data_IF_775545243930
#
_entry.id   IF_775545243930
#
_cell.length_a   1.000
_cell.length_b   1.000
_cell.length_c   1.000
_cell.angle_alpha   90.00
_cell.angle_beta   90.00
_cell.angle_gamma   90.00
#
_symmetry.space_group_name_H-M   'P 1'
#
loop_
_entity.id
_entity.type
_entity.pdbx_description
1 polymer ?
#
# COMPACT_ATOMS: atom_id res chain seq x y z
N UNK A 1 6.39 -49.44 -18.23
CA UNK A 1 7.38 -48.46 -18.51
C UNK A 1 7.40 -48.30 -17.06
N UNK A 2 8.45 -47.83 -16.40
CA UNK A 2 8.48 -47.29 -15.15
C UNK A 2 9.65 -46.09 -15.76
N UNK A 3 8.98 -44.54 -15.37
CA UNK A 3 9.08 -43.60 -15.11
C UNK A 3 10.43 -43.83 -14.11
N UNK A 4 11.73 -43.75 -14.32
CA UNK A 4 12.69 -43.39 -13.30
C UNK A 4 12.51 -41.74 -12.99
N UNK A 5 12.24 -41.47 -11.95
CA UNK A 5 12.04 -40.59 -11.07
C UNK A 5 13.39 -40.29 -10.94
N UNK A 6 14.41 -39.38 -11.17
CA UNK A 6 15.52 -38.93 -10.85
C UNK A 6 15.38 -37.90 -9.49
N UNK A 7 15.87 -38.76 -9.00
CA UNK A 7 16.02 -37.77 -7.22
C UNK A 7 17.23 -36.53 -7.57
N UNK A 8 16.72 -35.51 -7.78
CA UNK A 8 17.92 -34.37 -8.04
C UNK A 8 18.19 -34.10 -5.89
N UNK A 9 19.25 -34.72 -6.09
CA UNK A 9 19.77 -34.75 -4.56
C UNK A 9 19.61 -32.95 -4.10
N UNK A 10 19.27 -32.28 -3.37
CA UNK A 10 18.99 -30.80 -3.21
C UNK A 10 20.50 -30.46 -2.65
N UNK A 11 21.30 -29.81 -3.34
CA UNK A 11 22.60 -28.87 -3.46
C UNK A 11 22.40 -28.54 -2.00
N UNK A 12 23.55 -28.97 -1.08
CA UNK A 12 23.77 -28.31 0.17
C UNK A 12 24.35 -26.62 -0.07
N UNK A 13 23.09 -26.12 -0.11
CA UNK A 13 23.36 -23.89 0.53
C UNK A 13 24.27 -24.35 1.65
N UNK A 14 25.79 -24.66 1.96
CA UNK A 14 26.36 -24.30 3.11
C UNK A 14 25.69 -22.55 3.35
N UNK A 15 25.04 -23.03 4.21
CA UNK A 15 24.50 -21.36 5.44
C UNK A 15 25.66 -20.93 6.18
N UNK A 16 26.13 -19.84 5.07
CA UNK A 16 26.60 -18.45 5.57
C UNK A 16 26.01 -17.98 7.21
N UNK A 17 26.17 -18.91 8.07
CA UNK A 17 26.08 -18.13 9.80
C UNK A 17 26.87 -16.81 9.36
N UNK A 18 26.33 -15.94 9.08
CA UNK A 18 26.80 -14.74 9.71
C UNK A 18 26.60 -14.31 10.36
N UNK A 19 27.58 -14.68 11.17
CA UNK A 19 27.79 -13.73 13.03
C UNK A 19 27.18 -12.49 12.90
N UNK A 20 26.10 -12.23 13.16
CA UNK A 20 25.59 -11.09 13.73
C UNK A 20 26.04 -10.89 15.66
N UNK A 21 27.91 -11.37 15.75
CA UNK A 21 28.18 -11.28 16.92
C UNK A 21 28.29 -9.12 17.42
N UNK A 22 26.88 -8.64 17.23
CA UNK A 22 26.68 -7.54 18.25
C UNK A 22 26.74 -8.19 19.70
N UNK A 23 27.20 -9.00 20.63
CA UNK A 23 27.16 -9.10 21.91
C UNK A 23 27.59 -7.76 22.44
N UNK A 24 26.67 -7.54 23.44
CA UNK A 24 27.07 -6.20 24.48
C UNK A 24 28.40 -6.23 25.31
N UNK A 25 29.54 -5.87 24.59
CA UNK A 25 30.94 -6.20 25.15
C UNK A 25 30.89 -4.52 25.84
N UNK A 26 31.38 -4.91 27.16
CA UNK A 26 32.35 -4.03 28.05
C UNK A 26 32.80 -3.18 27.18
N UNK A 27 32.65 -1.78 27.43
CA UNK A 27 33.84 -1.47 27.51
C UNK A 27 35.21 -1.06 27.38
N UNK A 28 35.12 -1.80 26.12
CA UNK A 28 37.10 -1.43 25.31
C UNK A 28 37.05 -1.32 24.24
N UNK A 29 36.83 -0.03 23.92
CA UNK A 29 36.93 0.24 22.04
C UNK A 29 38.75 0.38 21.86
N UNK A 30 38.90 -0.70 21.49
CA UNK A 30 40.60 -1.01 20.73
C UNK A 30 40.45 -0.07 19.52
N UNK A 31 40.45 1.56 19.74
CA UNK A 31 40.89 2.40 18.58
C UNK A 31 41.86 1.31 17.54
N UNK A 32 40.76 0.62 16.41
CA UNK A 32 42.10 -0.03 14.91
C UNK A 32 41.86 1.48 14.35
N UNK A 33 43.55 1.91 14.16
CA UNK A 33 43.87 2.87 13.54
C UNK A 33 43.86 2.64 12.09
N UNK A 34 42.97 2.40 11.31
CA UNK A 34 42.17 2.48 10.30
C UNK A 34 42.40 3.97 9.53
N UNK A 35 42.95 4.40 8.59
CA UNK A 35 43.15 5.85 8.84
C UNK A 35 41.69 6.15 7.38
N UNK A 36 41.01 5.34 7.38
CA UNK A 36 39.86 5.64 6.80
C UNK A 36 38.71 5.63 8.15
N UNK A 37 38.67 7.13 8.42
CA UNK A 37 37.35 7.18 9.55
C UNK A 37 36.33 6.13 9.64
N UNK A 38 35.63 6.49 10.60
CA UNK A 38 34.29 5.58 10.99
C UNK A 38 33.19 6.50 10.29
N UNK A 39 33.00 6.35 9.05
CA UNK A 39 32.36 7.09 8.14
C UNK A 39 30.74 6.81 8.91
N UNK A 40 30.43 7.94 9.44
CA UNK A 40 28.94 8.02 10.22
C UNK A 40 27.70 7.73 9.27
N UNK A 41 26.94 6.66 9.93
CA UNK A 41 25.44 6.22 9.35
C UNK A 41 24.69 7.68 9.88
N UNK A 42 23.88 7.94 8.49
CA UNK A 42 22.88 9.40 8.84
C UNK A 42 22.05 9.29 9.75
N UNK A 43 21.56 9.52 10.72
CA UNK A 43 20.30 9.01 11.60
C UNK A 43 19.28 9.88 10.96
N UNK A 44 18.15 9.31 9.98
CA UNK A 44 17.16 9.55 9.71
C UNK A 44 15.63 9.26 10.27
N UNK A 45 14.90 9.83 10.32
CA UNK A 45 13.23 9.15 10.43
C UNK A 45 13.06 8.98 9.21
N UNK A 46 12.12 7.63 8.94
CA UNK A 46 11.47 7.09 7.98
C UNK A 46 10.11 6.54 8.48
N UNK A 47 9.24 6.45 7.04
CA UNK A 47 8.08 5.89 7.29
C UNK A 47 8.31 4.33 6.98
N UNK A 48 8.28 3.06 8.08
CA UNK A 48 8.48 2.01 8.06
C UNK A 48 7.74 1.03 6.64
N UNK A 49 6.58 1.80 6.06
CA UNK A 49 5.51 1.23 4.88
C UNK A 49 6.82 1.60 3.77
N UNK A 50 7.58 2.22 3.75
CA UNK A 50 8.60 3.27 2.46
C UNK A 50 9.81 2.56 2.38
N UNK A 51 10.40 1.79 3.46
CA UNK A 51 11.74 1.11 3.37
C UNK A 51 11.17 -0.21 2.50
N UNK A 52 12.02 -0.80 1.67
CA UNK A 52 12.02 -1.53 0.58
C UNK A 52 12.81 -2.73 1.40
N UNK A 53 12.80 -3.87 1.34
CA UNK A 53 13.35 -4.98 1.52
C UNK A 53 14.76 -5.80 0.31
N UNK A 54 15.56 -5.88 1.32
CA UNK A 54 17.22 -6.02 0.20
C UNK A 54 16.81 -7.22 -0.50
N UNK A 55 15.98 -8.57 1.39
CA UNK A 55 15.87 -10.07 0.35
C UNK A 55 14.24 -10.63 0.53
N UNK A 56 14.33 -11.23 -0.82
CA UNK A 56 13.13 -12.13 -0.85
C UNK A 56 12.59 -12.99 0.61
N UNK A 57 13.26 -13.46 0.80
CA UNK A 57 12.94 -13.70 1.90
C UNK A 57 13.24 -13.82 3.37
N UNK A 58 13.01 -14.09 4.52
CA UNK A 58 13.59 -13.97 5.87
C UNK A 58 12.95 -15.30 6.50
N UNK A 59 13.78 -15.01 8.21
CA UNK A 59 13.42 -16.08 9.05
C UNK A 59 12.28 -15.68 9.64
N UNK A 60 11.49 -16.31 10.46
CA UNK A 60 10.53 -16.14 11.70
C UNK A 60 11.23 -15.49 13.00
N UNK A 61 11.99 -15.78 13.26
CA UNK A 61 13.32 -15.71 14.33
C UNK A 61 14.38 -14.62 14.25
N UNK A 62 13.62 -14.26 15.58
CA UNK A 62 15.09 -13.55 15.80
C UNK A 62 15.86 -14.06 16.30
N UNK A 63 17.51 -13.91 16.06
CA UNK A 63 18.22 -14.81 16.49
C UNK A 63 18.62 -14.05 18.15
N UNK A 64 18.62 -15.16 19.23
CA UNK A 64 17.96 -15.32 20.11
C UNK A 64 16.90 -14.55 20.89
N UNK A 65 15.95 -13.86 20.41
CA UNK A 65 15.24 -13.10 21.08
C UNK A 65 13.64 -14.54 20.43
N UNK A 66 14.06 -15.43 19.76
CA UNK A 66 12.76 -16.24 19.58
C UNK A 66 11.91 -15.49 18.54
N UNK A 67 10.42 -15.93 18.25
CA UNK A 67 9.60 -15.37 16.89
C UNK A 67 9.51 -14.00 17.20
N UNK A 68 9.85 -13.51 15.64
CA UNK A 68 9.34 -12.12 15.54
C UNK A 68 8.49 -11.45 16.09
N UNK A 69 6.95 -12.52 16.07
CA UNK A 69 5.79 -12.00 16.83
C UNK A 69 5.69 -11.78 18.25
N UNK A 70 6.47 -11.95 18.92
CA UNK A 70 6.66 -12.14 20.37
C UNK A 70 7.73 -10.75 20.98
N UNK A 71 8.02 -9.71 19.46
CA UNK A 71 8.39 -8.49 19.84
C UNK A 71 7.85 -7.53 19.33
N UNK A 72 6.48 -7.96 18.43
CA UNK A 72 5.34 -6.99 18.49
C UNK A 72 4.87 -5.87 19.27
N UNK A 73 4.25 -6.63 20.85
CA UNK A 73 4.25 -6.04 21.94
C UNK A 73 4.91 -5.13 22.36
N UNK A 74 5.78 -5.58 22.43
CA UNK A 74 7.50 -4.31 22.72
C UNK A 74 7.66 -3.58 22.23
N UNK A 75 6.89 -3.17 21.15
CA UNK A 75 7.56 -2.14 20.32
C UNK A 75 6.26 -0.90 20.24
N UNK A 76 6.67 0.55 20.50
CA UNK A 76 5.62 1.54 21.73
C UNK A 76 6.05 2.10 20.51
N UNK A 77 4.52 2.59 20.32
CA UNK A 77 4.00 3.99 19.23
C UNK A 77 3.77 5.28 20.57
N UNK A 78 4.54 5.90 20.19
CA UNK A 78 4.69 7.16 21.11
C UNK A 78 4.21 8.33 19.53
N UNK A 79 3.00 9.10 20.20
CA UNK A 79 2.56 9.89 19.07
C UNK A 79 3.02 11.35 19.38
N UNK A 80 2.66 11.76 18.14
CA UNK A 80 3.25 13.09 17.89
C UNK A 80 1.95 14.24 17.66
N UNK A 81 2.35 15.83 17.90
CA UNK A 81 1.93 16.59 17.55
C UNK A 81 0.56 16.77 16.13
N UNK A 82 1.85 16.39 15.37
CA UNK A 82 1.30 16.27 13.84
C UNK A 82 0.16 15.73 13.67
N UNK A 83 -0.13 14.57 14.56
CA UNK A 83 -0.43 12.96 14.66
C UNK A 83 0.18 11.53 13.87
N UNK A 84 1.34 12.23 13.89
CA UNK A 84 2.48 10.68 13.47
C UNK A 84 1.95 9.84 14.62
N UNK A 85 2.71 8.91 14.76
CA UNK A 85 3.68 7.98 15.46
C UNK A 85 5.21 7.91 15.67
N UNK A 86 5.64 8.20 16.36
CA UNK A 86 7.05 7.41 16.25
C UNK A 86 7.18 5.85 17.09
N UNK A 87 7.66 4.97 16.17
CA UNK A 87 7.84 3.67 16.70
C UNK A 87 8.77 3.66 17.17
N UNK A 88 8.90 2.74 18.98
CA UNK A 88 10.18 3.19 19.71
C UNK A 88 10.58 1.55 19.49
N UNK A 89 11.46 0.55 19.05
CA UNK A 89 11.11 -0.70 19.13
C UNK A 89 12.55 -0.89 20.54
N UNK A 90 12.24 -2.71 20.92
CA UNK A 90 13.21 -2.79 21.71
C UNK A 90 14.75 -2.96 20.96
N UNK A 91 14.50 -2.69 20.09
CA UNK A 91 16.28 -3.38 19.35
C UNK A 91 16.92 -2.08 18.77
N UNK A 92 18.42 -1.94 18.13
CA UNK A 92 18.51 -1.00 17.63
C UNK A 92 18.09 -0.29 16.38
N UNK A 93 17.80 0.66 16.05
CA UNK A 93 17.79 1.60 14.87
C UNK A 93 18.68 0.45 13.91
N UNK A 94 17.34 -0.13 12.56
CA UNK A 94 17.73 -0.60 11.61
C UNK A 94 18.58 0.59 10.30
N UNK A 95 19.95 -0.26 9.73
CA UNK A 95 20.10 0.39 8.88
C UNK A 95 19.95 0.15 6.94
N UNK A 96 19.74 1.24 6.55
CA UNK A 96 19.34 1.54 5.51
C UNK A 96 20.49 2.01 4.32
N UNK A 97 20.45 1.11 3.43
CA UNK A 97 21.24 2.07 1.97
C UNK A 97 20.19 2.42 1.15
N UNK A 98 20.46 4.00 0.71
CA UNK A 98 19.66 4.99 0.29
C UNK A 98 20.09 4.90 -1.22
N UNK A 99 19.73 4.57 -2.13
CA UNK A 99 19.74 4.26 -3.66
C UNK A 99 18.40 5.32 -4.31
N UNK A 100 18.68 6.25 -4.65
CA UNK A 100 18.35 7.81 -5.65
C UNK A 100 17.43 7.88 -4.01
N UNK A 101 15.86 8.04 -4.25
CA UNK A 101 15.08 8.75 -3.41
C UNK A 101 14.25 7.47 -2.38
N UNK A 102 15.00 6.17 -2.61
CA UNK A 102 14.64 5.06 -1.87
C UNK A 102 15.43 4.42 -0.83
N UNK A 103 14.67 4.36 0.02
CA UNK A 103 15.21 3.50 1.05
C UNK A 103 15.45 1.83 0.84
N UNK A 104 16.72 1.10 1.19
CA UNK A 104 16.72 -0.52 1.09
C UNK A 104 17.27 -1.07 2.67
N UNK A 105 16.64 -1.55 3.18
CA UNK A 105 17.04 -2.03 4.76
C UNK A 105 18.01 -3.33 4.44
N UNK A 106 19.08 -3.37 5.10
CA UNK A 106 19.84 -3.97 6.08
C UNK A 106 19.23 -5.14 6.40
N UNK A 107 18.31 -4.64 7.19
CA UNK A 107 18.07 -5.60 8.18
C UNK A 107 16.07 -6.06 8.15
N UNK A 108 16.27 -6.60 7.34
CA UNK A 108 14.96 -7.23 6.73
C UNK A 108 13.81 -7.44 7.43
N UNK A 109 14.52 -8.93 8.84
CA UNK A 109 13.41 -8.76 10.14
C UNK A 109 12.99 -7.75 10.99
N UNK A 110 13.91 -6.93 11.31
CA UNK A 110 13.88 -5.80 12.12
C UNK A 110 12.41 -4.89 11.35
N UNK A 111 12.85 -4.60 10.08
CA UNK A 111 11.59 -3.94 9.01
C UNK A 111 10.47 -4.69 9.22
N UNK A 112 10.82 -5.60 9.01
CA UNK A 112 8.99 -6.59 8.61
C UNK A 112 8.52 -6.48 10.01
N UNK A 113 9.08 -6.43 11.44
CA UNK A 113 8.13 -6.14 12.51
C UNK A 113 8.09 -4.76 12.65
N UNK A 114 8.78 -3.64 12.61
CA UNK A 114 8.34 -2.53 12.00
C UNK A 114 6.66 -2.12 11.26
N UNK A 115 7.21 -2.80 10.28
CA UNK A 115 5.86 -2.69 9.00
C UNK A 115 4.29 -3.13 9.49
N UNK A 116 4.87 -4.36 10.68
CA UNK A 116 3.44 -5.23 10.86
C UNK A 116 2.84 -4.22 11.94
N UNK A 117 3.46 -3.74 13.09
CA UNK A 117 2.72 -2.96 13.98
C UNK A 117 2.75 -1.24 13.34
N UNK A 118 2.95 -1.02 12.00
CA UNK A 118 2.51 0.56 11.22
C UNK A 118 1.46 -0.23 10.97
N UNK A 119 1.56 -1.55 10.29
CA UNK A 119 0.25 -1.67 9.61
C UNK A 119 -1.36 -2.28 10.98
N UNK A 120 -0.85 -2.17 11.99
CA UNK A 120 -1.94 -2.20 13.33
C UNK A 120 -2.21 -0.58 14.18
N UNK A 121 -1.65 0.21 13.24
CA UNK A 121 -2.02 1.31 13.48
C UNK A 121 -2.48 2.16 11.84
N UNK A 122 -2.55 1.45 11.49
CA UNK A 122 -3.13 2.04 9.93
C UNK A 122 -4.25 2.99 9.95
N UNK A 123 -4.60 3.91 9.56
CA UNK A 123 -4.22 4.74 8.42
C UNK A 123 -2.99 5.63 9.07
N UNK A 124 -2.55 5.67 10.32
CA UNK A 124 -1.98 6.70 10.92
C UNK A 124 -0.96 6.61 10.40
N UNK A 125 -0.09 7.58 9.96
CA UNK A 125 1.54 8.22 9.34
C UNK A 125 2.21 7.35 10.54
N UNK A 126 3.13 6.52 10.54
CA UNK A 126 4.43 6.08 11.68
C UNK A 126 5.59 6.45 11.39
N UNK A 127 6.87 6.52 12.34
CA UNK A 127 7.60 6.81 11.90
C UNK A 127 8.50 6.26 12.38
N UNK A 128 10.22 5.65 12.15
CA UNK A 128 10.83 4.98 12.48
C UNK A 128 12.65 5.64 12.73
N UNK A 129 13.22 5.46 13.78
CA UNK A 129 14.30 5.75 13.67
C UNK A 129 15.37 4.85 12.42
N UNK A 130 16.06 5.53 11.88
CA UNK A 130 16.81 4.41 11.06
C UNK A 130 18.13 4.88 10.58
N UNK A 131 19.21 4.08 10.14
CA UNK A 131 20.58 4.39 10.46
C UNK A 131 20.81 4.62 8.94
N UNK A 132 21.22 5.58 7.95
CA UNK A 132 21.14 5.64 6.25
C UNK A 132 22.28 5.59 6.11
N UNK A 133 22.16 5.69 4.81
CA UNK A 133 24.15 5.49 4.04
C UNK A 133 23.65 5.10 2.64
N UNK A 134 24.23 6.62 1.68
CA UNK A 134 24.19 6.08 0.45
C UNK A 134 24.89 4.98 -0.13
N UNK A 135 26.48 4.45 0.54
CA UNK A 135 27.44 3.65 -0.08
C UNK A 135 27.35 3.11 0.76
N UNK A 136 27.88 1.76 0.48
CA UNK A 136 28.53 0.84 2.13
C UNK A 136 29.91 0.17 1.85
N UNK A 137 30.51 0.86 2.80
CA UNK A 137 32.18 0.14 2.76
C UNK A 137 32.36 -0.51 1.83
N UNK A 138 33.34 -0.18 1.57
CA UNK A 138 33.93 -1.17 0.52
C UNK A 138 34.60 -2.70 0.90
N UNK A 139 34.80 -2.45 2.24
CA UNK A 139 35.41 -3.92 2.67
C UNK A 139 34.07 -4.95 2.80
N UNK A 140 32.78 -4.36 3.28
CA UNK A 140 31.40 -5.00 3.10
C UNK A 140 30.81 -5.11 2.14
N UNK A 141 31.01 -4.45 1.09
CA UNK A 141 30.70 -4.19 -0.33
C UNK A 141 29.54 -5.75 -0.57
N UNK A 142 30.79 -6.81 -0.74
CA UNK A 142 30.27 -7.82 -1.88
C UNK A 142 29.76 -8.85 -0.51
N UNK A 143 29.77 -8.61 0.46
CA UNK A 143 29.15 -9.38 1.16
C UNK A 143 27.55 -8.99 1.46
N UNK A 144 27.15 -7.85 1.72
CA UNK A 144 26.23 -6.99 1.70
C UNK A 144 25.19 -6.75 0.41
N UNK A 145 25.92 -6.51 -0.64
CA UNK A 145 25.55 -6.82 -2.06
C UNK A 145 25.09 -7.85 -2.88
N UNK A 146 25.48 -9.16 -1.33
CA UNK A 146 24.88 -10.46 -2.26
C UNK A 146 23.39 -10.66 -0.95
N UNK A 147 22.89 -9.82 -0.61
CA UNK A 147 21.67 -9.87 0.30
C UNK A 147 20.61 -8.87 -0.46
N UNK A 148 20.91 -8.33 -1.75
CA UNK A 148 20.38 -7.56 -2.63
C UNK A 148 19.95 -8.40 -3.80
N UNK A 149 18.71 -9.80 -3.60
CA UNK A 149 18.23 -10.33 -3.74
C UNK A 149 16.71 -10.32 -4.28
N UNK A 150 15.94 -9.14 -4.38
CA UNK A 150 14.60 -9.03 -4.67
C UNK A 150 14.13 -8.99 -5.55
N UNK A 151 12.79 -10.19 -5.79
CA UNK A 151 12.52 -10.07 -6.94
C UNK A 151 10.63 -8.78 -7.30
N UNK A 152 10.55 -8.47 -6.07
CA UNK A 152 9.51 -7.42 -5.73
C UNK A 152 9.91 -6.36 -5.86
N UNK A 153 10.89 -5.45 -6.12
CA UNK A 153 11.33 -4.54 -5.62
C UNK A 153 11.21 -4.06 -4.26
N UNK A 154 11.08 -5.10 -3.30
CA UNK A 154 11.70 -4.88 -1.99
C UNK A 154 10.35 -4.70 -1.48
N UNK A 155 8.90 -5.24 -2.03
CA UNK A 155 7.72 -4.35 -1.65
C UNK A 155 7.06 -6.07 -0.84
N UNK A 156 7.43 -7.21 -1.20
CA UNK A 156 7.07 -8.76 -0.64
C UNK A 156 8.27 -9.04 -0.47
N UNK A 157 7.69 -10.16 0.50
CA UNK A 157 8.99 -10.85 1.44
C UNK A 157 8.27 -12.12 2.09
N UNK A 158 8.75 -12.95 1.61
CA UNK A 158 8.19 -14.44 2.08
C UNK A 158 9.10 -14.62 3.80
N UNK A 159 7.93 -14.95 4.65
CA UNK A 159 8.37 -15.29 6.10
C UNK A 159 8.45 -17.47 5.76
N UNK A 160 9.82 -17.00 5.82
CA UNK A 160 10.01 -18.72 5.02
C UNK A 160 10.88 -19.14 6.00
N UNK A 161 10.76 -20.65 6.90
CA UNK A 161 12.33 -21.51 6.98
C UNK A 161 12.19 -22.48 6.37
N UNK A 162 13.68 -23.10 6.07
CA UNK A 162 14.49 -24.20 5.44
C UNK A 162 12.97 -24.67 4.67
N UNK A 163 11.92 -25.49 5.25
CA UNK A 163 11.53 -26.41 4.92
C UNK A 163 9.44 -25.84 5.19
N UNK A 164 9.57 -25.00 5.40
CA UNK A 164 8.18 -24.05 5.82
C UNK A 164 7.77 -22.84 4.95
N UNK A 165 6.75 -22.25 4.27
CA UNK A 165 6.31 -21.27 3.71
C UNK A 165 5.64 -20.99 5.18
N UNK A 166 5.48 -19.56 5.85
CA UNK A 166 4.54 -19.45 6.46
C UNK A 166 3.48 -18.17 6.31
N UNK A 167 4.08 -16.94 5.70
CA UNK A 167 3.43 -15.83 5.13
C UNK A 167 4.37 -15.41 3.61
N UNK A 168 3.39 -14.68 3.51
CA UNK A 168 3.71 -13.76 1.89
C UNK A 168 3.18 -12.45 2.56
N UNK A 169 4.41 -11.44 3.01
CA UNK A 169 3.71 -10.20 3.29
C UNK A 169 4.57 -8.85 2.77
N UNK A 170 3.22 -8.23 2.35
CA UNK A 170 3.21 -7.31 1.00
C UNK A 170 2.34 -5.98 1.87
N UNK A 171 3.14 -5.33 2.38
CA UNK A 171 1.93 -4.32 3.23
C UNK A 171 0.96 -3.27 2.00
N UNK A 172 1.08 -3.27 1.07
CA UNK A 172 0.27 -2.47 -0.01
C UNK A 172 -0.65 -3.34 -0.17
N UNK A 173 -0.78 -4.44 -0.27
CA UNK A 173 -1.94 -5.15 -0.49
C UNK A 173 -2.36 -5.41 0.79
N UNK A 174 -2.06 -5.58 2.19
CA UNK A 174 -2.65 -5.46 3.04
C UNK A 174 -3.37 -4.43 3.64
N UNK A 175 -2.69 -3.21 3.17
CA UNK A 175 -3.81 -1.83 3.57
C UNK A 175 -4.59 -1.69 2.70
N UNK A 176 -4.44 -2.36 0.93
CA UNK A 176 -5.92 -2.20 0.26
C UNK A 176 -6.82 -3.09 0.70
N UNK A 177 -6.70 -4.64 1.56
CA UNK A 177 -7.40 -5.73 2.29
C UNK A 177 -8.26 -4.25 3.52
N UNK A 178 -7.34 -4.23 4.36
CA UNK A 178 -8.38 -3.37 4.91
C UNK A 178 -8.90 -2.13 4.82
N UNK A 179 -8.51 -1.34 3.91
CA UNK A 179 -9.33 -0.11 3.32
C UNK A 179 -10.62 -0.90 2.38
N UNK A 180 -10.28 -1.96 1.48
CA UNK A 180 -11.32 -2.55 1.17
C UNK A 180 -12.66 -3.08 1.98
N UNK A 181 -12.03 -3.79 3.42
CA UNK A 181 -13.77 -4.28 4.31
C UNK A 181 -14.32 -2.35 4.40
N UNK A 182 -13.72 -1.93 4.86
CA UNK A 182 -14.15 -0.24 5.26
C UNK A 182 -14.96 0.51 3.72
N UNK A 183 -14.22 0.76 2.77
CA UNK A 183 -14.90 0.72 1.61
C UNK A 183 -16.33 -0.18 1.21
N UNK A 184 -16.29 -1.28 0.95
CA UNK A 184 -17.52 -2.12 1.48
C UNK A 184 -18.30 -1.76 1.91
N UNK A 185 -17.99 -1.82 3.16
CA UNK A 185 -19.17 -1.22 4.23
C UNK A 185 -19.94 -0.30 3.80
N UNK A 186 -19.20 0.97 3.56
CA UNK A 186 -19.67 1.85 3.21
C UNK A 186 -20.77 2.25 1.65
N UNK A 187 -20.01 1.02 1.22
CA UNK A 187 -20.93 0.66 -0.18
C UNK A 187 -21.95 0.04 -0.09
N UNK A 188 -21.62 -0.55 0.85
CA UNK A 188 -23.12 -1.85 0.73
C UNK A 188 -24.37 -1.00 1.43
N UNK A 189 -23.85 0.62 2.33
CA UNK A 189 -25.58 1.15 3.15
C UNK A 189 -25.54 1.62 1.94
N UNK A 190 -25.05 2.09 0.71
CA UNK A 190 -25.51 3.53 -0.23
C UNK A 190 -26.09 1.91 -1.15
N UNK A 191 -25.79 1.30 -1.49
CA UNK A 191 -26.74 -0.16 -2.50
C UNK A 191 -27.94 -0.63 -1.40
N UNK A 192 -27.77 -0.86 -0.45
CA UNK A 192 -29.16 -1.35 0.71
C UNK A 192 -30.12 -0.26 0.72
N UNK A 193 -29.84 0.93 0.52
CA UNK A 193 -30.88 2.24 0.84
C UNK A 193 -31.28 2.34 -0.85
N UNK A 194 -30.42 2.21 -1.88
CA UNK A 194 -31.03 2.26 -3.31
C UNK A 194 -31.90 0.80 -3.56
N UNK A 195 -31.45 -0.24 -2.87
CA UNK A 195 -32.39 -1.34 -3.18
C UNK A 195 -33.79 -1.43 -2.30
N UNK A 196 -33.71 -1.16 -1.10
CA UNK A 196 -35.17 -0.10 -0.71
C UNK A 196 -35.91 0.25 -1.09
N UNK A 197 -35.66 2.01 -1.69
CA UNK A 197 -36.04 2.75 -2.20
C UNK A 197 -37.09 1.88 -3.65
N UNK A 198 -36.80 1.42 -4.43
CA UNK A 198 -38.19 0.84 -5.48
C UNK A 198 -39.07 0.19 -5.26
N UNK A 199 -38.65 -0.67 -3.68
CA UNK A 199 -40.04 -1.16 -3.09
C UNK A 199 -40.47 -0.45 -2.56
N UNK A 200 -40.21 0.55 -1.59
CA UNK A 200 -40.77 1.74 -0.81
C UNK A 200 -41.58 2.57 -1.45
N UNK A 201 -40.83 2.97 -3.44
CA UNK A 201 -41.77 3.69 -3.75
C UNK A 201 -42.54 2.68 -5.17
N UNK A 202 -42.82 1.33 -4.66
CA UNK A 202 -44.00 0.53 -5.55
C UNK A 202 -45.07 0.43 -4.30
N UNK A 203 -45.00 0.84 -3.30
CA UNK A 203 -45.81 0.30 -1.98
C UNK A 203 -46.62 1.50 -1.64
N UNK A 204 -45.90 2.94 -2.06
CA UNK A 204 -46.13 4.03 -2.07
C UNK A 204 -47.26 4.53 -2.85
N UNK A 205 -46.63 3.88 -4.44
CA UNK A 205 -47.44 4.04 -5.71
C UNK A 205 -48.44 3.32 -5.53
N UNK A 206 -48.41 2.09 -4.71
CA UNK A 206 -49.79 1.84 -4.67
C UNK A 206 -50.95 2.16 -3.59
N UNK A 207 -50.38 2.74 -2.76
CA UNK A 207 -51.22 3.61 -2.07
C UNK A 207 -51.56 4.89 -2.55
N UNK A 208 -51.30 5.23 -3.31
CA UNK A 208 -51.64 6.80 -4.12
C UNK A 208 -51.01 8.02 -3.85
N UNK A 209 -50.21 7.89 -2.32
CA UNK A 209 -49.34 9.21 -1.90
C UNK A 209 -48.38 9.92 -2.92
N UNK A 210 -47.34 8.82 -3.99
CA UNK A 210 -46.63 9.36 -4.60
C UNK A 210 -46.92 10.51 -5.43
N UNK A 211 -48.14 10.76 -6.30
CA UNK A 211 -48.49 11.18 -7.25
C UNK A 211 -47.91 10.82 -8.54
N UNK A 212 -46.95 10.11 -8.52
CA UNK A 212 -46.26 9.92 -9.71
C UNK A 212 -48.01 9.43 -11.12
N UNK A 213 -47.35 9.96 -12.35
CA UNK A 213 -48.42 9.71 -13.19
C UNK A 213 -47.74 8.63 -13.90
N UNK A 214 -47.33 8.03 -13.86
CA UNK A 214 -45.99 6.75 -14.95
C UNK A 214 -45.96 5.94 -13.92
N UNK A 215 -45.77 4.83 -14.53
CA UNK A 215 -45.41 2.98 -14.14
C UNK A 215 -43.64 3.34 -14.28
N UNK A 216 -43.05 3.95 -15.19
CA UNK A 216 -41.90 4.20 -16.01
C UNK A 216 -40.07 4.26 -14.52
N UNK A 217 -40.93 4.93 -14.19
CA UNK A 217 -40.06 5.50 -12.83
C UNK A 217 -39.54 3.98 -12.13
N UNK A 218 -40.42 3.64 -11.83
CA UNK A 218 -40.32 2.19 -10.57
C UNK A 218 -39.83 1.43 -12.06
N UNK A 219 -39.85 1.09 -12.54
CA UNK A 219 -39.51 0.16 -13.99
C UNK A 219 -37.83 -0.04 -14.19
N UNK A 220 -37.69 1.33 -13.90
CA UNK A 220 -36.27 1.69 -14.20
C UNK A 220 -35.46 1.79 -12.87
N UNK A 221 -35.98 1.55 -12.32
CA UNK A 221 -35.54 1.76 -10.77
C UNK A 221 -35.07 0.13 -10.42
N UNK A 222 -36.35 -0.27 -10.74
CA UNK A 222 -35.97 -2.03 -10.89
C UNK A 222 -34.50 -2.37 -11.30
N UNK A 223 -35.03 -2.07 -13.08
CA UNK A 223 -34.05 -2.44 -13.95
C UNK A 223 -32.53 -2.32 -13.29
N UNK A 224 -32.20 -0.64 -12.88
CA UNK A 224 -30.97 -0.04 -11.96
C UNK A 224 -30.51 -0.53 -10.99
N UNK A 225 -31.21 -1.19 -9.84
CA UNK A 225 -31.27 -2.38 -8.47
C UNK A 225 -30.79 -3.71 -9.17
N UNK A 226 -31.24 -4.48 -10.18
CA UNK A 226 -30.60 -5.29 -10.92
C UNK A 226 -29.97 -5.12 -11.74
N UNK A 227 -29.43 -4.23 -11.91
CA UNK A 227 -27.96 -3.93 -13.18
C UNK A 227 -26.64 -3.26 -11.65
N UNK A 228 -27.03 -3.56 -10.52
CA UNK A 228 -26.29 -2.99 -9.66
C UNK A 228 -26.05 -4.38 -9.11
N UNK A 229 -26.82 -5.25 -8.64
CA UNK A 229 -26.49 -6.40 -8.80
C UNK A 229 -25.72 -7.00 -9.33
N UNK A 230 -25.50 -7.29 -10.69
CA UNK A 230 -24.93 -7.52 -11.46
C UNK A 230 -23.57 -6.90 -11.46
N UNK A 231 -23.09 -5.81 -11.18
CA UNK A 231 -21.80 -4.76 -11.11
C UNK A 231 -21.18 -5.31 -9.93
N UNK A 232 -22.49 -5.53 -8.51
CA UNK A 232 -22.17 -5.93 -7.59
C UNK A 232 -21.21 -7.42 -7.65
N UNK A 233 -20.80 -8.17 -8.39
CA UNK A 233 -20.00 -9.55 -8.70
C UNK A 233 -19.06 -9.15 -9.77
N UNK A 234 -18.79 -7.72 -10.39
CA UNK A 234 -17.74 -6.86 -11.31
C UNK A 234 -16.76 -6.14 -9.94
N UNK A 235 -17.68 -5.68 -9.00
CA UNK A 235 -16.93 -4.79 -8.18
C UNK A 235 -15.75 -5.16 -7.13
N UNK A 236 -15.47 -6.27 -7.22
CA UNK A 236 -14.12 -7.00 -6.25
C UNK A 236 -13.00 -5.92 -6.85
N UNK A 237 -13.06 -6.11 -8.50
CA UNK A 237 -11.86 -5.58 -8.85
C UNK A 237 -11.95 -4.38 -8.82
N UNK A 238 -12.66 -3.53 -8.65
CA UNK A 238 -12.62 -2.28 -9.31
C UNK A 238 -12.56 -1.57 -7.62
N UNK A 239 -13.10 -2.20 -6.66
CA UNK A 239 -13.13 -1.85 -5.10
C UNK A 239 -11.40 -1.95 -4.74
N UNK A 240 -11.12 -2.91 -5.19
CA UNK A 240 -9.13 -3.48 -4.78
C UNK A 240 -8.60 -2.20 -5.93
N UNK A 241 -8.88 -1.69 -6.68
CA UNK A 241 -7.95 -0.46 -7.70
C UNK A 241 -8.53 0.39 -7.07
N UNK A 242 -9.60 0.84 -6.47
CA UNK A 242 -9.90 1.91 -5.60
C UNK A 242 -9.65 2.33 -3.86
N UNK A 243 -8.84 1.08 -3.76
CA UNK A 243 -8.33 0.97 -2.24
C UNK A 243 -6.72 1.09 -2.21
N UNK A 244 -6.26 0.72 -3.56
CA UNK A 244 -4.46 0.83 -4.06
C UNK A 244 -4.13 2.35 -4.27
N UNK A 245 -5.01 2.69 -5.22
CA UNK A 245 -5.69 4.45 -5.12
C UNK A 245 -5.50 5.07 -3.91
N UNK A 246 -6.28 4.76 -3.06
CA UNK A 246 -6.64 5.42 -1.57
C UNK A 246 -5.36 5.45 -0.90
N UNK A 247 -4.60 3.93 -0.62
CA UNK A 247 -3.40 3.69 -0.01
C UNK A 247 -2.04 4.74 -0.63
N UNK A 248 -1.77 4.79 -1.99
CA UNK A 248 -1.24 5.76 -2.24
C UNK A 248 -1.44 6.65 -2.32
N UNK A 249 -2.68 7.11 -2.21
CA UNK A 249 -3.48 8.69 -1.88
C UNK A 249 -2.81 9.13 -0.30
N UNK A 250 -3.01 7.97 0.69
CA UNK A 250 -2.52 8.24 2.18
C UNK A 250 -1.41 8.18 2.25
N UNK A 251 -0.35 7.08 1.27
CA UNK A 251 1.20 7.17 1.55
C UNK A 251 1.88 8.71 1.11
N UNK A 252 1.09 9.62 0.31
CA UNK A 252 1.44 10.37 -0.29
C UNK A 252 1.42 11.71 0.27
N UNK A 253 0.84 11.19 1.86
CA UNK A 253 0.22 12.50 2.69
C UNK A 253 -0.92 13.04 1.85
N UNK A 254 -1.35 13.00 1.01
CA UNK A 254 -2.59 13.83 -0.12
C UNK A 254 -3.42 14.34 1.21
N UNK A 255 -4.23 15.05 1.13
CA UNK A 255 -5.22 15.69 1.85
C UNK A 255 -6.41 14.75 2.24
N UNK A 256 -6.66 13.93 3.01
CA UNK A 256 -7.97 13.38 3.08
C UNK A 256 -9.06 13.96 3.90
N UNK A 257 -9.74 13.62 2.58
CA UNK A 257 -11.61 14.61 3.53
C UNK A 257 -12.38 13.96 4.53
N UNK A 258 -12.16 14.35 5.55
CA UNK A 258 -12.55 13.96 6.81
C UNK A 258 -13.97 13.90 6.96
N UNK A 259 -14.51 12.65 6.58
CA UNK A 259 -16.37 12.45 6.62
C UNK A 259 -16.85 12.33 8.12
N UNK A 260 -17.07 12.97 8.53
CA UNK A 260 -17.84 12.94 10.05
C UNK A 260 -19.08 12.46 9.59
N UNK A 261 -19.44 11.45 9.50
CA UNK A 261 -21.10 10.57 9.38
C UNK A 261 -21.17 9.51 10.79
N UNK A 262 -20.10 9.16 11.05
CA UNK A 262 -20.71 8.52 12.86
C UNK A 262 -19.69 8.54 13.54
N UNK A 263 -20.13 8.70 14.60
CA UNK A 263 -19.16 9.02 15.98
C UNK A 263 -17.44 8.22 16.16
N UNK A 264 -16.44 9.79 16.84
CA UNK A 264 -15.24 9.23 16.96
C UNK A 264 -14.19 8.67 15.99
N UNK A 265 -14.57 7.84 15.07
CA UNK A 265 -13.61 7.69 14.12
C UNK A 265 -13.46 7.72 12.80
N UNK A 266 -12.57 9.25 12.79
CA UNK A 266 -13.15 9.71 11.61
C UNK A 266 -11.96 9.57 10.85
N UNK A 267 -12.07 8.29 9.97
CA UNK A 267 -11.80 7.59 8.81
C UNK A 267 -11.66 8.88 7.60
N UNK A 268 -10.78 9.08 7.11
CA UNK A 268 -10.63 10.54 6.01
C UNK A 268 -11.49 9.70 4.77
N UNK A 269 -11.72 9.89 3.57
CA UNK A 269 -11.23 9.19 2.44
C UNK A 269 -10.66 10.42 0.93
N UNK A 270 -10.39 9.96 0.48
CA UNK A 270 -9.19 10.31 -0.72
C UNK A 270 -10.40 11.23 -1.82
N UNK A 271 -10.03 12.04 -2.05
CA UNK A 271 -11.06 12.71 -3.20
C UNK A 271 -11.29 11.88 -3.96
N UNK A 272 -10.66 10.72 -4.76
CA UNK A 272 -11.09 9.85 -5.51
C UNK A 272 -11.87 8.65 -5.06
N UNK A 273 -12.19 7.93 -4.26
CA UNK A 273 -13.04 7.63 -3.92
C UNK A 273 -14.33 8.19 -3.31
N UNK A 274 -13.88 8.87 -2.96
CA UNK A 274 -15.35 10.16 -2.73
C UNK A 274 -15.86 10.49 -4.19
N UNK A 275 -15.39 10.61 -5.24
CA UNK A 275 -15.93 10.83 -6.68
C UNK A 275 -16.16 10.17 -6.94
N UNK A 276 -15.68 8.69 -6.66
CA UNK A 276 -16.14 7.55 -7.30
C UNK A 276 -17.63 7.39 -6.71
N UNK A 277 -17.32 6.88 -4.94
CA UNK A 277 -18.85 6.58 -4.65
C UNK A 277 -20.03 7.84 -4.95
N UNK A 278 -19.36 9.18 -5.00
CA UNK A 278 -20.78 10.33 -5.88
C UNK A 278 -21.04 10.34 -7.43
N UNK A 279 -19.97 9.47 -7.92
CA UNK A 279 -20.60 9.10 -9.05
C UNK A 279 -21.81 8.16 -9.53
N UNK A 280 -21.27 7.27 -8.72
CA UNK A 280 -22.62 5.68 -8.50
C UNK A 280 -23.64 6.42 -7.81
N UNK A 281 -23.95 7.34 -6.71
CA UNK A 281 -24.61 7.82 -6.10
C UNK A 281 -25.41 8.91 -6.84
N UNK A 282 -25.07 9.19 -8.00
CA UNK A 282 -25.75 10.06 -9.12
C UNK A 282 -26.27 9.33 -10.40
N UNK A 283 -25.84 7.84 -10.31
CA UNK A 283 -26.10 7.11 -11.63
C UNK A 283 -27.37 6.42 -10.86
N UNK A 284 -27.65 6.02 -9.35
CA UNK A 284 -28.28 5.76 -8.76
C UNK A 284 -29.67 6.86 -8.78
N UNK A 285 -29.33 8.40 -8.81
CA UNK A 285 -30.39 9.00 -8.31
C UNK A 285 -31.23 9.28 -10.05
N UNK A 286 -30.71 8.93 -10.81
CA UNK A 286 -31.40 8.93 -12.20
C UNK A 286 -32.61 8.56 -12.55
N UNK A 287 -33.48 7.30 -11.94
CA UNK A 287 -35.07 6.71 -12.09
C UNK A 287 -35.61 7.92 -11.01
N UNK A 288 -35.18 8.55 -10.06
CA UNK A 288 -35.77 9.69 -9.42
C UNK A 288 -36.28 11.11 -9.95
N UNK A 289 -35.42 11.18 -10.68
CA UNK A 289 -35.13 12.79 -11.87
C UNK A 289 -36.17 12.08 -12.93
N UNK A 290 -36.16 10.90 -13.27
CA UNK A 290 -37.02 10.83 -14.34
C UNK A 290 -38.76 10.49 -13.72
N UNK A 291 -38.83 10.55 -12.53
CA UNK A 291 -39.89 10.09 -11.62
C UNK A 291 -40.22 11.63 -11.37
N UNK A 292 -39.86 13.13 -11.53
CA UNK A 292 -40.73 14.19 -11.58
C UNK A 292 -41.61 14.23 -12.98
N UNK A 293 -42.86 14.76 -12.27
CA UNK A 293 -44.22 14.61 -13.17
C UNK A 293 -44.38 15.97 -13.90
N UNK A 294 -43.65 17.51 -13.21
CA UNK A 294 -43.45 18.37 -13.99
C UNK A 294 -42.55 18.53 -14.51
N UNK A 295 -42.31 18.59 -15.98
CA UNK A 295 -41.64 18.30 -17.44
C UNK A 295 -40.63 19.70 -17.20
N UNK A 296 -41.39 20.86 -16.67
CA UNK A 296 -39.89 21.80 -16.48
C UNK A 296 -38.95 21.76 -15.52
N UNK A 297 -39.79 21.43 -14.16
CA UNK A 297 -38.73 20.97 -13.33
C UNK A 297 -37.57 19.89 -13.41
N UNK A 298 -37.92 19.13 -14.19
CA UNK A 298 -37.74 17.90 -14.75
C UNK A 298 -36.56 17.95 -15.19
N UNK A 299 -36.72 18.94 -16.43
CA UNK A 299 -35.34 19.28 -17.60
C UNK A 299 -34.10 20.03 -16.60
N UNK A 300 -34.64 20.93 -16.22
CA UNK A 300 -33.37 21.44 -14.80
C UNK A 300 -33.17 20.72 -14.00
N UNK A 301 -33.72 19.93 -13.25
CA UNK A 301 -32.94 19.07 -12.49
C UNK A 301 -32.14 18.57 -13.20
N UNK A 302 -32.54 17.64 -14.46
CA UNK A 302 -31.56 16.85 -15.38
C UNK A 302 -30.52 17.42 -15.63
N UNK A 303 -30.57 18.71 -16.26
CA UNK A 303 -29.85 20.12 -16.68
C UNK A 303 -28.24 19.80 -16.00
N UNK A 304 -29.07 20.32 -13.75
CA UNK A 304 -27.89 19.99 -13.44
C UNK A 304 -27.30 19.13 -13.25
N UNK A 305 -27.85 17.65 -13.10
CA UNK A 305 -27.49 16.16 -12.82
C UNK A 305 -26.40 16.06 -13.40
N UNK A 306 -26.47 16.36 -15.06
CA UNK A 306 -25.79 16.15 -16.18
C UNK A 306 -24.79 17.09 -16.30
N UNK A 307 -24.43 18.16 -15.63
CA UNK A 307 -23.83 19.02 -15.29
C UNK A 307 -22.23 18.15 -14.08
N UNK A 308 -22.98 18.09 -13.35
CA UNK A 308 -22.04 17.31 -11.86
C UNK A 308 -21.79 16.07 -12.51
N UNK A 309 -22.58 15.19 -13.35
CA UNK A 309 -22.10 13.71 -14.10
C UNK A 309 -20.73 13.88 -14.59
N UNK A 310 -21.15 15.22 -15.22
CA UNK A 310 -19.82 15.20 -16.22
C UNK A 310 -18.38 15.83 -15.67
N UNK A 311 -18.77 16.99 -14.71
CA UNK A 311 -17.83 17.34 -14.01
C UNK A 311 -17.13 16.22 -13.11
N UNK A 312 -17.63 15.36 -12.42
CA UNK A 312 -17.12 14.04 -11.94
C UNK A 312 -16.39 13.04 -12.74
N UNK A 313 -16.91 12.93 -14.26
CA UNK A 313 -16.25 12.29 -14.79
C UNK A 313 -15.01 12.81 -15.53
N UNK A 314 -15.17 14.07 -15.74
CA UNK A 314 -14.04 14.43 -15.88
C UNK A 314 -12.90 14.27 -14.44
N UNK A 315 -12.65 14.37 -13.45
CA UNK A 315 -12.51 14.65 -12.93
C UNK A 315 -11.63 13.37 -12.59
N UNK A 316 -12.47 12.07 -12.71
CA UNK A 316 -12.25 10.63 -12.49
C UNK A 316 -11.26 10.56 -13.77
N UNK A 317 -11.64 10.95 -14.76
CA UNK A 317 -10.41 10.54 -16.29
C UNK A 317 -8.83 11.09 -15.74
N UNK A 318 -9.04 13.00 -15.38
CA UNK A 318 -7.64 13.33 -15.41
C UNK A 318 -6.82 12.47 -13.78
N UNK A 319 -7.58 11.64 -13.09
CA UNK A 319 -6.88 11.10 -11.90
C UNK A 319 -6.42 9.85 -12.48
N UNK A 320 -6.78 9.40 -13.11
CA UNK A 320 -6.85 7.86 -13.83
C UNK A 320 -5.32 8.30 -14.92
N UNK A 321 -5.66 9.59 -15.50
CA UNK A 321 -4.63 9.74 -16.31
C UNK A 321 -3.14 9.86 -15.81
N UNK A 322 -3.83 10.40 -14.14
CA UNK A 322 -2.18 10.60 -13.59
C UNK A 322 -1.47 9.41 -13.19
N UNK A 323 -2.44 8.63 -12.51
CA UNK A 323 -1.68 7.12 -12.33
C UNK A 323 -1.24 6.19 -13.10
N UNK A 324 -1.48 6.94 -14.64
CA UNK A 324 -0.68 6.21 -15.46
C UNK A 324 0.58 7.29 -15.78
N UNK A 325 0.96 7.68 -15.53
CA UNK A 325 1.47 9.00 -15.88
C UNK A 325 2.36 8.94 -14.63
N UNK A 326 2.73 8.29 -13.97
CA UNK A 326 3.30 8.49 -12.60
C UNK A 326 3.91 6.73 -12.89
N UNK A 327 3.21 6.23 -12.95
CA UNK A 327 4.15 4.61 -13.40
C UNK A 327 5.15 4.81 -14.25
N UNK A 328 4.81 5.59 -15.65
CA UNK A 328 5.80 5.39 -17.06
C UNK A 328 7.03 6.30 -15.99
N UNK A 329 6.84 7.37 -14.96
CA UNK A 329 7.76 8.38 -15.14
C UNK A 329 9.11 7.46 -13.93
N UNK A 330 7.89 6.42 -13.06
CA UNK A 330 9.00 5.97 -12.22
C UNK A 330 9.83 4.52 -12.57
N UNK A 331 9.23 3.91 -14.09
CA UNK A 331 9.81 2.97 -15.11
C UNK A 331 11.02 3.61 -15.45
N UNK A 332 10.92 4.90 -16.34
CA UNK A 332 11.92 5.27 -16.62
C UNK A 332 13.01 5.74 -16.01
N UNK A 333 12.43 6.41 -14.79
CA UNK A 333 13.67 6.84 -13.91
C UNK A 333 14.49 5.88 -13.41
N UNK A 334 13.81 4.81 -12.93
CA UNK A 334 14.80 3.04 -12.67
C UNK A 334 15.43 2.44 -14.09
N UNK A 335 15.31 2.72 -15.41
CA UNK A 335 15.61 2.92 -16.31
C UNK A 335 16.80 3.51 -16.64
N UNK A 336 16.68 4.67 -16.47
CA UNK A 336 17.87 5.74 -16.08
C UNK A 336 19.21 5.47 -15.55
N UNK A 337 18.71 5.06 -14.17
CA UNK A 337 19.57 4.81 -12.99
C UNK A 337 20.62 3.43 -13.12
N UNK A 338 19.69 2.42 -14.14
CA UNK A 338 20.26 1.64 -14.78
C UNK A 338 21.61 1.76 -15.70
N UNK A 339 21.41 2.66 -16.36
CA UNK A 339 22.05 2.69 -17.37
C UNK A 339 23.16 3.40 -17.15
N UNK A 340 23.55 4.42 -15.92
CA UNK A 340 24.42 5.02 -14.95
C UNK A 340 25.53 4.23 -14.38
N UNK A 341 24.78 2.95 -13.85
CA UNK A 341 25.97 2.05 -12.77
C UNK A 341 26.23 1.86 -13.87
N UNK A 342 25.74 1.05 -15.15
CA UNK A 342 26.58 0.07 -15.91
C UNK A 342 27.61 0.34 -17.18
N UNK A 343 27.65 2.17 -16.92
CA UNK A 343 29.24 3.32 -17.45
C UNK A 343 30.19 3.23 -16.78
N UNK A 344 29.86 3.05 -15.17
CA UNK A 344 31.04 3.75 -14.13
C UNK A 344 31.53 2.04 -13.73
N UNK A 345 31.05 1.22 -14.00
CA UNK A 345 32.46 -0.37 -13.95
C UNK A 345 32.63 -0.83 -15.43
N UNK A 346 31.96 -0.46 -16.41
CA UNK A 346 33.26 0.16 -17.57
C UNK A 346 33.78 0.68 -17.74
N UNK A 347 34.47 1.57 -17.21
CA UNK A 347 35.73 2.75 -16.73
C UNK A 347 36.53 2.86 -16.16
N UNK A 348 35.79 2.00 -15.07
CA UNK A 348 36.71 1.47 -13.76
C UNK A 348 37.63 -0.23 -14.59
N UNK A 349 36.73 -0.99 -15.49
CA UNK A 349 37.98 -2.24 -15.63
C UNK A 349 38.61 -1.65 -16.89
N UNK A 350 38.29 -0.82 -17.55
CA UNK A 350 38.70 -0.13 -18.49
C UNK A 350 40.36 0.53 -18.11
N UNK A 351 40.17 0.87 -17.03
CA UNK A 351 41.73 1.41 -16.17
C UNK A 351 41.83 0.02 -15.76
N UNK A 352 41.86 -0.59 -15.28
CA UNK A 352 42.38 -1.74 -14.74
C UNK A 352 42.91 -2.39 -15.72
N UNK A 353 42.70 -2.46 -17.05
CA UNK A 353 43.20 -3.42 -17.61
C UNK A 353 44.26 -2.46 -18.59
N UNK A 354 44.23 -1.10 -18.56
CA UNK A 354 45.36 -0.28 -18.96
C UNK A 354 46.93 -0.09 -17.79
N UNK A 355 46.78 -1.08 -16.84
CA UNK A 355 47.47 -0.79 -16.15
C UNK A 355 48.50 -2.11 -15.56
#
# INVERSE_FOLDING_TARGET
MSQDIQDDEPEEEELDGVEDDEAETDGRSRSSGYPGGAEAWDEILACPLEIRFTQDKIHPFFYRRGPIVNVLPKIRAVGNEDGSCDLVPPFAPIHCLRKGSVLWSLDNRRLYALQLVAMDLWPRPCRVRCLSRERLPRHKLKTQYRKFNTRSDGRTIAVTTRYQNFDTWNWQERAAEIELYSLSKRLSVVFTTFEALPVLGAMLFRTGYTGLQSRWPLIISFLLAFSLDFTRQQVPFLEKQLCLLQVQAIQREESLIKLSWQGDDVQGVCKLQLAAIMAITLLMMLPCIFGIAEVKVRSSVFSCWLGVAFMLLIQLMFALQRTESSEKVDDAAEAASDNEEGSDDKAADKAAADT
#
